data_IF_750179772478
#
_entry.id   IF_750179772478
#
_cell.length_a   1.000
_cell.length_b   1.000
_cell.length_c   1.000
_cell.angle_alpha   90.00
_cell.angle_beta   90.00
_cell.angle_gamma   90.00
#
_symmetry.space_group_name_H-M   'P 1'
#
loop_
_entity.id
_entity.type
_entity.pdbx_description
1 polymer ?
#
# COMPACT_ATOMS: atom_id res chain seq x y z
N UNK A 1 -5.03 -22.17 -0.46
CA UNK A 1 -5.13 -21.01 -1.12
C UNK A 1 -4.38 -20.39 -0.82
N UNK A 2 -2.86 -20.91 -0.02
CA UNK A 2 -2.06 -20.12 1.45
C UNK A 2 -0.97 -19.95 -0.11
N UNK A 3 -0.04 -18.87 0.22
CA UNK A 3 0.80 -18.97 -1.15
C UNK A 3 1.04 -18.74 -1.93
N UNK A 4 0.93 -17.93 -2.48
CA UNK A 4 1.18 -17.39 -3.81
C UNK A 4 1.78 -15.91 -3.36
N UNK A 5 2.87 -16.21 -4.02
CA UNK A 5 3.99 -16.21 -4.07
C UNK A 5 4.38 -15.08 -2.57
N UNK A 6 5.54 -15.38 -2.39
CA UNK A 6 5.96 -14.06 -0.96
C UNK A 6 6.41 -13.44 -1.42
N UNK A 7 5.93 -11.94 -1.58
CA UNK A 7 6.04 -10.62 -1.36
C UNK A 7 7.22 -10.67 -0.45
N UNK A 8 8.27 -11.03 -0.13
CA UNK A 8 9.33 -10.18 0.59
C UNK A 8 10.18 -9.27 0.97
N UNK A 9 9.93 -8.81 2.29
CA UNK A 9 10.20 -7.24 2.04
C UNK A 9 8.79 -5.91 2.25
N UNK A 10 7.79 -6.54 2.45
CA UNK A 10 6.27 -5.92 2.63
C UNK A 10 6.88 -5.27 4.11
N UNK A 11 6.34 -4.01 4.14
CA UNK A 11 5.89 -3.00 5.63
C UNK A 11 4.54 -3.45 6.46
N UNK A 12 4.90 -3.88 7.02
CA UNK A 12 3.32 -4.16 7.96
C UNK A 12 2.73 -2.69 8.55
N UNK A 13 1.30 -3.24 8.28
CA UNK A 13 0.13 -2.05 8.34
C UNK A 13 0.63 -1.41 9.17
N UNK A 14 0.78 -2.06 10.65
CA UNK A 14 1.61 -0.64 11.63
C UNK A 14 2.06 -0.17 11.50
N UNK A 15 3.24 -0.50 11.19
CA UNK A 15 4.52 0.24 10.72
C UNK A 15 3.94 1.54 9.69
N UNK A 16 3.73 1.18 8.35
CA UNK A 16 2.50 1.90 7.50
C UNK A 16 1.72 3.28 8.15
N UNK A 17 1.06 2.09 8.91
CA UNK A 17 0.02 3.46 9.24
C UNK A 17 0.48 4.65 10.38
N UNK A 18 1.73 4.10 11.07
CA UNK A 18 2.14 5.21 12.11
C UNK A 18 2.74 6.16 10.92
N UNK A 19 3.92 5.41 9.83
CA UNK A 19 4.37 6.78 8.98
C UNK A 19 3.15 7.45 8.56
N UNK A 20 1.93 7.13 8.13
CA UNK A 20 0.82 7.46 6.98
C UNK A 20 0.62 8.59 8.06
N UNK A 21 0.02 8.53 9.20
CA UNK A 21 -0.42 9.53 10.68
C UNK A 21 0.56 10.66 10.82
N UNK A 22 1.74 10.69 10.24
CA UNK A 22 2.58 11.85 10.05
C UNK A 22 2.60 13.08 9.07
N UNK A 23 1.78 12.63 8.25
CA UNK A 23 1.25 13.31 6.74
C UNK A 23 -0.31 14.22 7.32
N UNK A 24 -0.18 14.94 6.63
CA UNK A 24 -0.94 16.18 6.72
C UNK A 24 -2.31 15.14 5.86
N UNK A 25 -3.69 15.58 6.80
CA UNK A 25 -5.12 14.81 5.95
C UNK A 25 -5.36 15.57 4.87
N UNK A 26 -4.64 16.19 3.88
CA UNK A 26 -5.00 16.95 2.92
C UNK A 26 -3.86 16.50 2.05
N UNK A 27 -4.20 15.99 0.91
CA UNK A 27 -3.24 16.24 -0.39
C UNK A 27 -2.94 14.45 -1.17
N UNK A 28 -2.48 14.53 -2.00
CA UNK A 28 -2.40 13.09 -2.50
C UNK A 28 -1.44 12.59 -2.59
N UNK A 29 -0.99 11.06 -2.00
CA UNK A 29 0.26 10.23 -1.80
C UNK A 29 0.47 9.05 -2.86
N UNK A 30 1.41 9.28 -4.02
CA UNK A 30 1.67 8.42 -4.83
C UNK A 30 3.14 7.27 -4.44
N UNK A 31 2.73 5.92 -4.44
CA UNK A 31 3.84 5.43 -3.90
C UNK A 31 4.49 4.94 -5.24
N UNK A 32 4.91 4.64 -5.55
CA UNK A 32 6.16 4.31 -6.81
C UNK A 32 6.51 2.59 -7.03
N UNK A 33 6.08 1.91 -6.06
CA UNK A 33 6.83 0.67 -6.04
C UNK A 33 5.87 -0.29 -4.86
N UNK A 34 4.29 0.12 -5.17
CA UNK A 34 3.38 -0.17 -3.70
C UNK A 34 3.26 -1.57 -3.54
N UNK A 35 3.86 -2.85 -4.55
CA UNK A 35 4.14 -3.83 -4.35
C UNK A 35 2.40 -4.46 -4.12
N UNK A 36 2.08 -5.03 -2.55
CA UNK A 36 0.76 -5.59 -2.21
C UNK A 36 -0.15 -4.41 -1.90
N UNK A 37 0.13 -2.93 -2.05
CA UNK A 37 -0.70 -1.77 -2.06
C UNK A 37 -1.09 -1.32 -0.25
N UNK A 38 0.56 -1.70 0.79
CA UNK A 38 -0.55 -1.71 2.33
C UNK A 38 -0.01 0.12 2.61
N UNK A 39 1.00 0.60 2.19
CA UNK A 39 1.14 2.07 2.39
C UNK A 39 0.08 3.17 1.57
N UNK A 40 -0.42 2.56 0.41
CA UNK A 40 -1.64 3.17 -0.32
C UNK A 40 -2.94 3.17 0.60
N UNK A 41 -3.01 1.58 1.27
CA UNK A 41 -4.38 1.46 1.86
C UNK A 41 -4.57 1.87 3.13
N UNK A 42 -3.74 2.33 3.97
CA UNK A 42 -2.99 3.09 5.15
C UNK A 42 -3.49 4.59 4.56
N UNK A 43 -2.75 5.25 3.84
CA UNK A 43 -2.85 6.14 3.23
C UNK A 43 -4.38 6.80 3.17
N UNK A 44 -5.23 5.81 2.39
CA UNK A 44 -6.98 5.70 1.96
C UNK A 44 -7.54 6.00 3.41
N UNK A 45 -7.08 5.25 4.40
CA UNK A 45 -7.80 4.81 6.04
C UNK A 45 -7.57 6.53 6.69
N UNK A 46 -6.47 7.45 5.85
CA UNK A 46 -6.32 8.41 7.03
C UNK A 46 -6.84 9.52 6.46
N UNK A 47 -7.26 8.90 5.41
CA UNK A 47 -8.52 10.23 4.12
C UNK A 47 -7.44 10.76 3.22
N UNK A 48 -6.18 10.12 2.80
CA UNK A 48 -5.72 10.88 1.66
C UNK A 48 -6.17 10.07 0.18
N UNK A 49 -6.46 10.96 -0.72
CA UNK A 49 -6.57 10.05 -2.24
C UNK A 49 -5.20 9.70 -2.43
N UNK A 50 -4.59 8.71 -3.18
CA UNK A 50 -3.73 8.02 -3.14
C UNK A 50 -3.50 6.81 -4.45
N UNK A 51 -2.60 6.62 -5.16
CA UNK A 51 -2.25 6.20 -6.28
C UNK A 51 -0.81 5.65 -6.09
N UNK A 52 -0.96 3.97 -5.95
CA UNK A 52 -0.40 2.93 -6.37
C UNK A 52 -0.11 2.65 -7.32
N UNK A 53 1.34 2.26 -7.87
CA UNK A 53 1.92 1.59 -9.26
C UNK A 53 3.12 0.45 -8.77
N UNK A 54 3.16 -0.60 -9.29
CA UNK A 54 4.23 -1.67 -9.50
C UNK A 54 4.33 -2.52 -10.64
N UNK A 55 5.74 -2.25 -11.05
CA UNK A 55 5.96 -2.93 -12.30
C UNK A 55 5.25 -4.46 -12.94
N UNK A 56 4.69 -4.89 -11.18
CA UNK A 56 4.81 -6.63 -10.86
C UNK A 56 3.18 -6.48 -11.16
N UNK A 57 2.48 -7.24 -12.17
CA UNK A 57 1.24 -7.17 -12.36
C UNK A 57 0.63 -7.93 -11.35
N UNK A 58 1.27 -9.08 -10.36
CA UNK A 58 0.52 -10.52 -9.48
C UNK A 58 0.47 -9.08 -8.21
N UNK A 59 1.23 -8.09 -8.01
CA UNK A 59 1.32 -7.44 -6.58
C UNK A 59 0.01 -6.73 -6.45
N UNK A 60 -0.17 -5.96 -7.94
CA UNK A 60 -1.18 -5.21 -8.12
C UNK A 60 -2.44 -5.72 -7.93
N UNK A 61 -2.52 -7.26 -8.42
CA UNK A 61 -3.90 -8.08 -8.10
C UNK A 61 -3.83 -8.28 -6.83
N UNK A 62 -3.18 -8.53 -6.01
CA UNK A 62 -2.92 -8.71 -4.39
C UNK A 62 -3.32 -7.52 -3.49
N UNK A 63 -3.09 -6.46 -4.58
CA UNK A 63 -3.15 -5.48 -3.68
C UNK A 63 -5.18 -4.89 -3.62
N UNK A 64 -5.76 -5.51 -4.60
CA UNK A 64 -7.00 -5.56 -4.63
C UNK A 64 -7.82 -6.87 -4.74
N UNK A 65 -7.50 -7.62 -4.00
CA UNK A 65 -7.98 -8.54 -3.91
C UNK A 65 -8.44 -8.67 -1.96
N UNK A 66 -10.07 -8.83 -1.87
CA UNK A 66 -10.29 -8.41 -0.45
C UNK A 66 -10.13 -9.83 0.33
#
# INVERSE_FOLDING_TARGET
>A
IHGIFPYRGKISAKDASQIIQQLPRKGKLLDPFCGSGTIVYEAQKWGLESIGVDLNPIAVIIAILP
#
